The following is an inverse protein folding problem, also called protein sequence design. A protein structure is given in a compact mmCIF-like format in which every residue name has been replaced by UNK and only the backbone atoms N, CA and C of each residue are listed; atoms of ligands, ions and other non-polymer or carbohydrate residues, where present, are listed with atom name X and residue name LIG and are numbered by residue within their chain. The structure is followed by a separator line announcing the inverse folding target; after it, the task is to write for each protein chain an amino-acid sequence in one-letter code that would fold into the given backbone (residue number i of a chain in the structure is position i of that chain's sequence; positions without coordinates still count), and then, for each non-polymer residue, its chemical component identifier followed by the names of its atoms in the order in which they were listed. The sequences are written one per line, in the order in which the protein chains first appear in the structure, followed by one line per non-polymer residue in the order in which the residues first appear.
data_IF_434010432211
#
_entry.id   IF_434010432211
#
_cell.length_a   1.000
_cell.length_b   1.000
_cell.length_c   1.000
_cell.angle_alpha   90.00
_cell.angle_beta   90.00
_cell.angle_gamma   90.00
#
_symmetry.space_group_name_H-M   'P 1'
#
loop_
_entity.id
_entity.type
_entity.pdbx_description
1 polymer ?
#
# COMPACT_ATOMS: atom_id res chain seq x y z
N UNK A 1 19.76 -15.28 38.47
CA UNK A 1 19.03 -15.95 36.97
C UNK A 1 18.71 -14.31 36.32
N UNK A 2 19.44 -14.38 35.35
CA UNK A 2 19.34 -12.42 34.86
C UNK A 2 19.26 -12.93 33.56
N UNK A 3 17.70 -12.81 32.61
CA UNK A 3 17.56 -13.18 31.36
C UNK A 3 17.87 -12.19 30.57
N UNK A 4 18.98 -12.89 29.36
CA UNK A 4 19.25 -12.16 28.83
C UNK A 4 18.89 -11.60 27.48
N UNK A 5 18.66 -9.71 27.68
CA UNK A 5 18.19 -8.93 26.77
C UNK A 5 18.10 -9.82 25.13
N UNK A 6 17.19 -10.10 24.03
CA UNK A 6 16.96 -10.71 23.04
C UNK A 6 18.30 -10.19 22.12
N UNK A 7 19.17 -9.93 22.08
CA UNK A 7 20.15 -8.98 20.89
C UNK A 7 19.62 -8.97 19.56
N UNK A 8 18.51 -8.26 19.26
CA UNK A 8 18.04 -8.20 17.70
C UNK A 8 19.15 -7.05 16.81
N UNK A 9 20.08 -7.40 16.66
CA UNK A 9 21.02 -6.56 15.86
C UNK A 9 19.92 -5.59 15.00
N UNK A 10 20.36 -4.05 14.98
CA UNK A 10 19.98 -3.58 14.15
C UNK A 10 20.56 -3.75 12.73
N UNK A 11 19.64 -3.72 11.14
CA UNK A 11 20.05 -4.00 10.07
C UNK A 11 20.95 -3.05 10.03
N UNK A 12 21.17 -1.24 10.17
CA UNK A 12 21.62 -0.35 10.24
C UNK A 12 23.05 -0.41 10.39
N UNK A 13 23.25 -1.29 11.57
CA UNK A 13 24.73 -1.43 12.33
C UNK A 13 24.99 -2.92 12.12
N UNK A 14 24.07 -3.54 11.52
CA UNK A 14 25.16 -4.70 10.70
C UNK A 14 25.73 -4.76 9.68
N UNK A 15 27.03 -3.91 9.74
CA UNK A 15 27.46 -3.86 8.42
C UNK A 15 29.22 -4.95 8.84
N UNK A 16 28.61 -5.72 7.81
CA UNK A 16 29.78 -7.04 7.53
C UNK A 16 29.38 -8.29 6.96
N UNK A 17 28.08 -8.86 7.35
CA UNK A 17 27.29 -9.81 6.74
C UNK A 17 26.01 -10.51 6.45
N UNK A 18 25.13 -9.16 6.69
CA UNK A 18 24.32 -8.85 5.88
C UNK A 18 23.89 -7.68 4.82
N UNK A 19 24.53 -7.29 4.21
CA UNK A 19 24.58 -6.51 2.81
C UNK A 19 24.06 -7.16 2.07
N UNK A 20 24.35 -8.77 1.93
CA UNK A 20 23.59 -9.35 0.36
C UNK A 20 22.11 -10.01 1.02
N UNK A 21 22.00 -9.99 1.98
CA UNK A 21 20.39 -10.47 2.42
C UNK A 21 19.44 -9.43 2.10
N UNK A 22 19.47 -8.03 2.43
CA UNK A 22 18.59 -7.12 2.38
C UNK A 22 19.28 -5.91 1.65
N UNK A 23 18.17 -5.01 1.48
CA UNK A 23 18.55 -3.83 0.94
C UNK A 23 17.60 -2.88 1.61
N UNK A 24 18.21 -1.55 1.28
CA UNK A 24 17.33 -0.44 2.07
C UNK A 24 16.25 0.01 0.92
N UNK A 25 15.12 0.56 1.62
CA UNK A 25 13.89 0.98 0.85
C UNK A 25 13.00 1.40 1.48
N UNK A 26 13.61 3.04 1.46
CA UNK A 26 13.04 4.12 2.19
C UNK A 26 13.09 4.03 3.67
N UNK A 27 12.42 4.12 4.48
CA UNK A 27 12.31 3.65 6.20
C UNK A 27 12.15 2.18 6.56
N UNK A 28 12.21 1.27 5.25
CA UNK A 28 12.04 -0.03 5.65
C UNK A 28 13.46 -1.08 5.33
N UNK A 29 13.30 -2.44 4.62
CA UNK A 29 14.42 -3.64 3.95
C UNK A 29 13.64 -4.57 3.44
N UNK A 30 14.00 -4.42 2.38
CA UNK A 30 13.33 -6.03 1.70
C UNK A 30 14.67 -6.79 1.65
N UNK A 31 13.90 -8.34 1.64
CA UNK A 31 14.93 -9.25 1.83
C UNK A 31 15.36 -9.58 0.10
N UNK A 32 16.34 -9.66 0.02
CA UNK A 32 16.33 -9.82 -2.10
C UNK A 32 16.25 -11.07 -2.12
N UNK A 33 16.95 -11.92 -1.40
CA UNK A 33 16.66 -13.69 -1.93
C UNK A 33 14.85 -13.79 -1.87
N UNK A 34 13.75 -13.09 -1.20
CA UNK A 34 12.51 -13.24 -1.72
C UNK A 34 12.34 -12.79 -2.61
N UNK A 35 12.88 -11.42 -2.59
CA UNK A 35 12.50 -10.43 -4.59
C UNK A 35 13.02 -11.06 -5.64
N UNK A 36 13.85 -11.78 -5.65
CA UNK A 36 14.19 -12.54 -6.69
C UNK A 36 13.45 -13.53 -7.05
N UNK A 37 12.23 -14.06 -6.12
CA UNK A 37 11.42 -15.32 -6.24
C UNK A 37 9.95 -14.40 -6.22
N UNK A 38 9.89 -13.23 -6.95
CA UNK A 38 9.03 -12.44 -7.03
C UNK A 38 7.71 -12.43 -5.68
N UNK A 39 8.49 -12.49 -4.07
CA UNK A 39 7.85 -12.59 -3.21
C UNK A 39 8.56 -11.20 -2.38
N UNK A 40 7.39 -10.20 -2.15
CA UNK A 40 7.56 -9.24 -1.56
C UNK A 40 7.70 -9.40 -0.02
N UNK A 41 9.14 -8.77 0.53
CA UNK A 41 9.16 -9.68 1.97
C UNK A 41 9.96 -8.66 2.94
N UNK A 42 8.90 -7.23 3.13
CA UNK A 42 9.77 -5.94 4.07
C UNK A 42 9.80 -6.34 5.31
N UNK A 43 11.02 -5.55 5.93
CA UNK A 43 11.44 -6.44 7.31
C UNK A 43 11.49 -4.39 7.96
N UNK A 44 11.55 -4.20 9.32
CA UNK A 44 11.30 -3.33 10.11
C UNK A 44 13.33 -3.23 10.31
N UNK A 45 13.93 -2.20 11.00
CA UNK A 45 15.13 -2.19 11.23
C UNK A 45 15.74 -3.44 11.96
N UNK A 46 14.91 -3.89 13.31
CA UNK A 46 15.36 -4.74 13.83
C UNK A 46 14.59 -6.42 13.27
N UNK A 47 14.69 -6.39 12.20
CA UNK A 47 14.23 -7.81 11.26
C UNK A 47 13.04 -8.41 11.48
N UNK A 48 12.13 -7.64 12.02
CA UNK A 48 10.52 -7.95 12.15
C UNK A 48 9.86 -7.86 10.73
N UNK A 49 8.97 -8.68 10.56
CA UNK A 49 8.10 -8.47 9.41
C UNK A 49 6.98 -6.80 9.65
N UNK A 50 7.14 -6.15 8.28
CA UNK A 50 6.84 -5.11 8.09
C UNK A 50 5.25 -5.37 7.69
N UNK A 51 4.93 -6.12 6.85
CA UNK A 51 4.21 -6.79 6.23
C UNK A 51 3.40 -7.88 6.07
N UNK A 52 2.76 -8.53 5.66
CA UNK A 52 3.10 -9.93 5.32
C UNK A 52 3.58 -10.09 3.90
N UNK A 53 4.30 -11.91 3.93
CA UNK A 53 4.78 -12.15 2.49
C UNK A 53 3.32 -12.15 1.64
N UNK A 54 3.98 -11.32 0.55
CA UNK A 54 3.14 -11.23 -0.79
C UNK A 54 3.74 -12.10 -1.88
N UNK A 55 2.85 -12.42 -2.54
CA UNK A 55 3.29 -13.29 -4.10
C UNK A 55 2.80 -11.94 -4.96
N UNK A 56 4.23 -12.13 -6.05
CA UNK A 56 3.99 -10.85 -6.86
C UNK A 56 3.91 -11.02 -8.07
N UNK A 57 3.18 -10.69 -9.32
CA UNK A 57 3.78 -10.95 -11.25
C UNK A 57 5.27 -10.62 -11.16
N UNK A 58 5.67 -10.80 -12.14
CA UNK A 58 7.28 -10.12 -12.73
C UNK A 58 6.73 -8.75 -12.98
N UNK A 59 5.96 -8.19 -13.72
CA UNK A 59 5.58 -6.89 -13.54
C UNK A 59 5.62 -6.10 -12.21
N UNK A 60 4.89 -6.54 -11.47
CA UNK A 60 4.99 -5.73 -9.88
C UNK A 60 6.57 -5.64 -9.69
N UNK A 61 6.83 -7.06 -9.74
CA UNK A 61 8.30 -7.65 -9.00
C UNK A 61 9.82 -6.41 -9.94
N UNK A 62 9.41 -6.10 -11.35
CA UNK A 62 10.40 -5.74 -12.11
C UNK A 62 9.97 -3.94 -11.36
N UNK A 63 8.97 -3.55 -11.01
CA UNK A 63 8.87 -2.01 -10.83
C UNK A 63 9.46 -2.24 -9.20
N UNK A 64 9.35 -3.08 -7.99
CA UNK A 64 9.50 -2.91 -6.57
C UNK A 64 11.47 -3.18 -7.16
N UNK A 65 11.89 -3.81 -8.06
CA UNK A 65 13.43 -3.65 -8.19
C UNK A 65 14.06 -2.73 -8.81
N UNK A 66 13.29 -1.96 -9.48
CA UNK A 66 13.29 -0.31 -10.05
C UNK A 66 13.50 0.48 -9.14
N UNK A 67 12.24 0.46 -8.17
CA UNK A 67 12.71 1.04 -6.89
C UNK A 67 13.49 1.11 -6.18
N UNK A 68 13.81 -0.04 -5.66
CA UNK A 68 14.99 -0.63 -4.92
C UNK A 68 16.20 -0.30 -5.12
N UNK A 69 16.57 -0.89 -6.64
CA UNK A 69 18.44 -0.84 -6.95
C UNK A 69 18.11 1.02 -7.73
N UNK A 70 17.02 1.57 -8.34
CA UNK A 70 17.89 2.69 -8.95
C UNK A 70 17.13 3.79 -8.67
N UNK A 71 15.63 3.37 -7.93
CA UNK A 71 15.07 4.56 -6.98
C UNK A 71 14.18 5.27 -7.63
N UNK A 72 14.16 4.59 -8.87
CA UNK A 72 12.81 5.26 -9.32
C UNK A 72 11.77 4.47 -10.26
N UNK A 73 10.67 5.02 -10.59
CA UNK A 73 9.49 4.35 -11.28
C UNK A 73 9.43 4.38 -12.45
N UNK A 74 9.65 3.45 -13.00
CA UNK A 74 8.47 2.63 -14.48
C UNK A 74 7.45 3.37 -14.24
N UNK A 75 6.97 4.61 -14.75
CA UNK A 75 5.11 4.74 -14.54
C UNK A 75 4.05 4.01 -16.05
N UNK A 76 5.15 4.01 -16.80
CA UNK A 76 4.11 3.26 -18.23
C UNK A 76 3.99 1.77 -17.50
N UNK A 77 4.89 0.97 -16.78
CA UNK A 77 4.74 -0.53 -16.35
C UNK A 77 4.15 -0.31 -15.38
N UNK A 78 3.68 0.70 -14.43
CA UNK A 78 2.47 1.06 -13.48
C UNK A 78 1.43 1.09 -14.16
N UNK A 79 1.06 1.73 -14.79
CA UNK A 79 -0.42 2.14 -15.04
C UNK A 79 -0.61 0.84 -16.07
N UNK A 80 -0.13 -0.06 -16.39
CA UNK A 80 -0.64 -1.73 -17.39
C UNK A 80 -0.65 -2.55 -16.24
N UNK A 81 -0.35 -2.20 -14.56
CA UNK A 81 -0.81 -2.88 -14.16
C UNK A 81 -1.97 -3.49 -13.92
N UNK A 82 -2.48 -4.72 -13.04
CA UNK A 82 -3.89 -4.35 -12.59
C UNK A 82 -3.77 -3.64 -10.98
N UNK A 83 -5.18 -2.96 -11.26
CA UNK A 83 -5.53 -2.33 -10.08
C UNK A 83 -5.01 -2.97 -8.81
N UNK A 84 -4.99 -4.02 -8.37
CA UNK A 84 -5.24 -4.62 -7.04
C UNK A 84 -3.22 -4.47 -6.99
N UNK A 85 -2.69 -4.68 -8.02
CA UNK A 85 -1.16 -4.41 -7.68
C UNK A 85 -0.56 -2.92 -7.67
N UNK A 86 -1.22 -2.03 -8.53
CA UNK A 86 -1.10 -1.01 -8.36
C UNK A 86 -0.82 -0.08 -6.77
N UNK A 87 -2.07 -0.86 -5.94
CA UNK A 87 -2.45 -0.89 -4.84
C UNK A 87 -1.45 -1.43 -3.86
N UNK A 88 -0.96 -2.52 -4.37
CA UNK A 88 0.31 -2.89 -3.64
C UNK A 88 1.52 -2.15 -3.56
N UNK A 89 1.98 -1.64 -4.51
CA UNK A 89 2.89 -0.43 -4.98
C UNK A 89 2.76 0.82 -3.84
N UNK A 90 1.54 1.00 -4.12
CA UNK A 90 1.29 2.50 -3.39
C UNK A 90 1.44 2.06 -1.59
N UNK A 91 0.75 0.87 -1.50
CA UNK A 91 0.91 0.06 -0.02
C UNK A 91 2.37 0.27 0.57
N UNK A 92 3.42 0.03 -0.09
CA UNK A 92 4.83 0.05 0.01
C UNK A 92 5.16 0.92 -0.26
N UNK A 93 4.93 2.02 -0.96
CA UNK A 93 5.85 3.58 -0.87
C UNK A 93 4.98 4.48 0.67
N UNK A 94 3.86 3.72 0.79
CA UNK A 94 3.29 4.32 2.03
C UNK A 94 4.14 3.93 3.25
N UNK A 95 3.88 2.44 3.43
CA UNK A 95 4.87 1.59 4.52
C UNK A 95 6.17 1.94 4.60
N UNK A 96 6.96 2.48 3.18
CA UNK A 96 8.27 2.73 3.31
C UNK A 96 8.22 4.17 3.57
N UNK A 97 7.41 5.07 3.74
CA UNK A 97 7.27 6.30 3.32
C UNK A 97 8.38 7.50 2.50
N UNK A 98 7.95 6.37 1.20
CA UNK A 98 9.10 7.07 0.03
C UNK A 98 8.13 7.82 -0.87
N UNK A 99 6.23 7.19 -0.65
CA UNK A 99 5.12 8.25 -1.04
C UNK A 99 5.06 9.78 -0.86
N UNK A 100 5.98 9.87 0.90
CA UNK A 100 5.93 11.36 0.61
C UNK A 100 6.86 11.94 0.46
N UNK A 101 7.94 11.92 -0.08
CA UNK A 101 9.39 12.25 -0.49
C UNK A 101 9.46 12.72 -1.55
N UNK A 102 8.42 11.55 -2.39
CA UNK A 102 8.40 12.46 -4.05
C UNK A 102 7.13 12.53 -4.59
N UNK A 103 6.70 14.01 -4.94
CA UNK A 103 5.41 14.33 -4.94
C UNK A 103 4.61 14.03 -6.28
N UNK A 104 5.59 12.94 -6.88
CA UNK A 104 5.32 12.56 -8.45
C UNK A 104 5.81 11.28 -8.63
N UNK A 105 5.62 10.51 -8.05
CA UNK A 105 6.10 8.69 -8.32
C UNK A 105 5.07 8.62 -8.90
N UNK A 106 3.46 8.58 -8.17
CA UNK A 106 2.21 7.51 -9.29
C UNK A 106 0.78 8.06 -8.47
N UNK A 107 0.10 8.58 -9.73
CA UNK A 107 -1.68 8.78 -9.13
C UNK A 107 -1.71 7.52 -7.92
N UNK A 108 -2.29 7.94 -6.55
CA UNK A 108 -3.05 6.99 -6.33
C UNK A 108 -4.62 6.18 -7.07
N UNK A 109 -4.18 4.96 -7.36
CA UNK A 109 -5.54 4.31 -8.29
C UNK A 109 -6.90 4.41 -7.44
N UNK A 110 -7.08 5.11 -6.12
CA UNK A 110 -7.88 4.74 -5.53
C UNK A 110 -8.68 6.26 -5.41
N UNK A 111 -7.61 7.24 -5.88
CA UNK A 111 -8.23 8.88 -5.52
C UNK A 111 -9.12 9.42 -5.87
N UNK A 112 -9.89 9.09 -7.25
CA UNK A 112 -11.02 9.52 -8.53
C UNK A 112 -12.00 8.60 -7.37
N UNK A 113 -11.81 7.22 -6.79
CA UNK A 113 -13.55 6.55 -6.54
C UNK A 113 -13.14 7.44 -5.07
N UNK A 114 -12.54 7.75 -4.36
CA UNK A 114 -12.38 8.74 -2.93
C UNK A 114 -13.33 9.85 -3.14
N UNK A 115 -12.85 10.43 -4.11
CA UNK A 115 -13.11 12.11 -4.73
C UNK A 115 -14.29 12.06 -4.77
N UNK A 116 -15.22 10.72 -5.55
CA UNK A 116 -16.44 10.83 -6.32
C UNK A 116 -17.57 10.22 -4.99
N UNK A 117 -16.62 9.15 -4.09
CA UNK A 117 -17.65 9.44 -2.62
C UNK A 117 -17.33 10.56 -1.50
N UNK A 118 -16.80 11.35 -1.42
CA UNK A 118 -16.69 12.55 -0.50
C UNK A 118 -17.46 13.46 -1.26
N UNK A 119 -17.79 13.70 -2.68
CA UNK A 119 -18.91 14.61 -3.13
C UNK A 119 -20.22 14.23 -3.13
N UNK A 120 -20.46 12.73 -3.23
CA UNK A 120 -22.18 12.09 -3.05
C UNK A 120 -22.04 12.21 -1.95
N UNK A 121 -21.26 11.55 -0.77
CA UNK A 121 -21.90 11.66 0.28
C UNK A 121 -21.71 13.44 0.94
N UNK A 122 -21.37 14.23 0.49
CA UNK A 122 -21.18 15.98 0.76
C UNK A 122 -23.05 16.08 0.09
N UNK A 123 -23.24 16.27 -1.16
CA UNK A 123 -24.54 16.33 -1.57
C UNK A 123 -25.54 15.59 -0.99
N UNK A 124 -25.37 14.28 -0.62
CA UNK A 124 -26.50 13.76 0.17
C UNK A 124 -26.94 14.45 1.97
N UNK A 125 -25.86 14.71 2.34
CA UNK A 125 -25.31 15.28 3.92
C UNK A 125 -25.99 16.81 3.47
N UNK A 126 -25.81 17.86 2.37
CA UNK A 126 -26.65 18.54 2.11
C UNK A 126 -28.15 19.20 2.30
N UNK A 127 -28.61 17.84 2.19
CA UNK A 127 -30.22 17.05 2.18
C UNK A 127 -30.35 17.28 0.76
N UNK A 128 -29.73 16.29 -0.73
CA UNK A 128 -29.69 16.03 -1.56
C UNK A 128 -30.76 14.63 -1.85
N UNK A 129 -31.58 14.58 -1.43
CA UNK A 129 -32.46 13.23 -1.08
C UNK A 129 -32.87 12.28 -2.74
N UNK A 130 -31.77 12.58 -3.75
CA UNK A 130 -32.18 12.34 -5.32
C UNK A 130 -31.87 10.70 -5.26
N UNK A 131 -32.84 9.95 -5.35
CA UNK A 131 -32.50 8.20 -5.39
C UNK A 131 -31.44 7.97 -6.47
N UNK A 132 -31.22 8.29 -7.45
CA UNK A 132 -30.15 7.80 -8.38
C UNK A 132 -28.48 8.58 -7.66
N UNK A 133 -28.55 9.39 -6.78
CA UNK A 133 -27.55 9.70 -6.04
C UNK A 133 -26.99 8.73 -5.00
N UNK A 134 -28.47 8.38 -4.03
CA UNK A 134 -28.04 7.42 -3.23
C UNK A 134 -27.78 6.07 -3.72
N UNK A 135 -28.08 5.37 -4.70
CA UNK A 135 -28.03 4.34 -5.61
C UNK A 135 -26.46 4.43 -5.93
N UNK A 136 -25.79 5.59 -6.81
CA UNK A 136 -24.36 5.54 -6.81
C UNK A 136 -23.95 5.47 -5.35
N UNK A 137 -24.02 6.79 -4.48
CA UNK A 137 -23.50 6.74 -3.17
C UNK A 137 -23.39 5.01 -2.83
N UNK A 138 -24.26 4.12 -2.63
CA UNK A 138 -24.20 2.85 -2.48
C UNK A 138 -23.29 2.02 -2.89
N UNK A 139 -23.54 2.12 -4.46
CA UNK A 139 -22.75 1.42 -5.35
C UNK A 139 -20.80 2.19 -5.21
N UNK A 140 -20.64 3.17 -4.94
CA UNK A 140 -19.07 3.32 -4.50
C UNK A 140 -18.64 2.41 -3.27
N UNK A 141 -19.46 3.00 -2.13
CA UNK A 141 -19.31 2.48 -0.85
C UNK A 141 -18.95 1.10 -0.58
N UNK A 142 -19.71 0.31 -1.67
CA UNK A 142 -19.48 -1.47 -2.23
C UNK A 142 -18.12 -1.54 -2.48
N UNK A 143 -17.96 -0.56 -3.39
CA UNK A 143 -16.83 -0.73 -4.34
C UNK A 143 -15.12 -0.19 -3.22
N UNK A 144 -15.50 0.90 -2.50
CA UNK A 144 -14.48 0.76 -1.46
C UNK A 144 -14.11 0.18 -0.88
N UNK A 145 -15.05 -0.58 -0.31
CA UNK A 145 -15.28 -2.08 0.77
C UNK A 145 -14.70 -2.97 -0.17
N UNK A 146 -14.76 -3.03 -0.99
CA UNK A 146 -14.04 -4.76 -2.05
C UNK A 146 -12.83 -4.13 -2.36
N UNK A 147 -12.33 -2.88 -2.37
CA UNK A 147 -10.40 -2.54 -2.38
C UNK A 147 -9.83 -2.32 -0.99
N UNK A 148 -10.78 -2.93 -0.07
CA UNK A 148 -10.52 -2.52 1.33
C UNK A 148 -9.89 -1.24 1.64
N UNK A 149 -10.39 -0.28 1.43
CA UNK A 149 -10.23 1.09 1.89
C UNK A 149 -11.13 1.46 2.60
N UNK A 150 -12.35 1.00 2.88
CA UNK A 150 -13.11 1.40 4.34
C UNK A 150 -13.53 -0.38 4.78
N UNK A 151 -13.30 -0.27 5.97
CA UNK A 151 -13.83 -1.43 6.50
C UNK A 151 -15.30 -1.88 6.54
N UNK A 152 -15.47 -3.43 6.86
CA UNK A 152 -16.93 -3.69 7.00
C UNK A 152 -17.95 -3.15 8.14
N UNK A 153 -17.17 -2.24 9.10
CA UNK A 153 -17.61 -1.48 9.83
C UNK A 153 -18.84 -0.30 9.33
N UNK A 154 -17.66 -0.06 8.46
CA UNK A 154 -17.88 1.69 7.65
C UNK A 154 -18.86 1.42 6.76
N UNK A 155 -18.38 0.20 5.86
CA UNK A 155 -19.65 0.30 4.98
C UNK A 155 -20.89 0.12 5.41
N UNK A 156 -21.20 -0.98 6.20
CA UNK A 156 -22.63 -1.20 6.61
C UNK A 156 -23.05 0.52 7.46
N UNK A 157 -22.65 1.02 8.37
CA UNK A 157 -22.66 2.14 8.79
C UNK A 157 -23.23 3.42 7.86
N UNK A 158 -22.48 3.20 6.68
CA UNK A 158 -23.07 3.97 5.56
C UNK A 158 -23.80 3.59 5.10
N UNK A 159 -24.13 2.60 4.83
CA UNK A 159 -25.61 2.02 3.68
C UNK A 159 -26.62 2.32 4.67
N UNK A 160 -26.52 1.72 5.90
CA UNK A 160 -27.85 1.79 6.82
C UNK A 160 -28.49 3.59 7.00
N UNK A 161 -27.20 4.48 6.81
CA UNK A 161 -27.62 5.86 7.54
C UNK A 161 -28.34 6.29 6.22
N UNK A 162 -28.42 5.95 5.14
CA UNK A 162 -28.65 6.76 3.67
C UNK A 162 -30.14 6.89 3.97
N UNK A 163 -30.80 8.29 3.74
CA UNK A 163 -31.96 8.74 3.54
C UNK A 163 -33.26 7.74 2.37
#
# INVERSE_FOLDING_TARGET
MGAGVNGTKNLREAVGASKMDYKPLGSKFIRLADLHNNVLNLKHNNRTSAMNKLKMSDALTKLIKELTFDGNINQQLYNSLPHSEQNVLVKVLKLTHLYYSDKSVLEDPNKRLIQEFDKLRGEIALGNNNPDLIRELKLITMDLHAQKIISDNDCRSIIVNLP
#
